data_IF_618491413549
#
_entry.id   IF_618491413549
#
_cell.length_a   1.000
_cell.length_b   1.000
_cell.length_c   1.000
_cell.angle_alpha   90.00
_cell.angle_beta   90.00
_cell.angle_gamma   90.00
#
_symmetry.space_group_name_H-M   'P 1'
#
loop_
_entity.id
_entity.type
_entity.pdbx_description
1 polymer ?
#
# COMPACT_ATOMS: atom_id res chain seq x y z
N UNK A 1 -38.07 -10.57 6.64
CA UNK A 1 -36.54 -10.92 6.78
C UNK A 1 -36.06 -11.19 5.67
N UNK A 2 -35.30 -10.33 4.73
CA UNK A 2 -34.81 -10.47 3.98
C UNK A 2 -33.45 -11.10 4.16
N UNK A 3 -32.83 -12.27 4.86
CA UNK A 3 -31.77 -12.66 4.31
C UNK A 3 -30.73 -12.06 3.48
N UNK A 4 -29.58 -11.79 3.84
CA UNK A 4 -28.54 -11.30 2.97
C UNK A 4 -28.19 -12.37 2.23
N UNK A 5 -28.30 -12.23 0.58
CA UNK A 5 -28.02 -13.22 -0.05
C UNK A 5 -26.40 -13.54 0.38
N UNK A 6 -25.71 -14.56 0.07
CA UNK A 6 -24.24 -15.18 0.63
C UNK A 6 -23.49 -14.51 -0.25
N UNK A 7 -23.42 -13.16 -0.46
CA UNK A 7 -22.10 -12.07 -1.47
C UNK A 7 -21.29 -11.91 -0.81
N UNK A 8 -20.48 -12.81 0.21
CA UNK A 8 -18.87 -12.71 0.75
C UNK A 8 -17.81 -12.45 0.09
N UNK A 9 -18.29 -13.15 -1.33
CA UNK A 9 -16.78 -12.73 -1.92
C UNK A 9 -16.43 -11.01 -2.32
N UNK A 10 -17.98 -10.57 -2.87
CA UNK A 10 -18.10 -9.53 -3.67
C UNK A 10 -18.07 -8.21 -2.64
N UNK A 11 -18.44 -8.79 -1.33
CA UNK A 11 -18.41 -7.79 -0.45
C UNK A 11 -16.57 -7.35 0.16
N UNK A 12 -15.84 -8.68 0.01
CA UNK A 12 -14.44 -9.04 0.12
C UNK A 12 -13.44 -8.30 -0.82
N UNK A 13 -13.85 -8.20 -2.43
CA UNK A 13 -13.53 -7.49 -3.59
C UNK A 13 -13.30 -6.41 -3.51
N UNK A 14 -14.58 -5.83 -2.73
CA UNK A 14 -15.06 -4.47 -2.73
C UNK A 14 -13.89 -3.53 -1.47
N UNK A 15 -13.94 -4.76 -0.45
CA UNK A 15 -12.83 -3.76 0.61
C UNK A 15 -11.59 -3.99 0.42
N UNK A 16 -11.02 -4.72 -0.67
CA UNK A 16 -9.61 -4.90 -1.37
C UNK A 16 -9.30 -3.90 -2.14
N UNK A 17 -10.61 -3.14 -2.99
CA UNK A 17 -10.36 -2.18 -3.64
C UNK A 17 -10.11 -0.75 -2.71
N UNK A 18 -10.73 -0.79 -1.76
CA UNK A 18 -10.80 0.49 -0.73
C UNK A 18 -9.56 0.15 -0.08
N UNK A 19 -9.22 -0.91 -0.06
CA UNK A 19 -7.62 -0.89 0.93
C UNK A 19 -6.62 -0.17 -0.16
N UNK A 20 -7.02 -0.72 -1.46
CA UNK A 20 -5.74 -0.66 -3.01
C UNK A 20 -5.83 1.13 -2.85
N UNK A 21 -7.36 1.85 -2.86
CA UNK A 21 -6.77 3.34 -2.95
C UNK A 21 -6.21 4.10 -2.13
N UNK A 22 -6.32 3.49 -0.53
CA UNK A 22 -6.11 4.01 0.59
C UNK A 22 -4.46 3.84 0.61
N UNK A 23 -3.93 2.72 0.01
CA UNK A 23 -2.67 2.58 -0.24
C UNK A 23 -1.48 3.81 -0.90
N UNK A 24 -2.50 4.11 -2.29
CA UNK A 24 -2.17 4.83 -2.91
C UNK A 24 -1.81 6.52 -2.30
N UNK A 25 -2.20 6.72 -1.31
CA UNK A 25 -2.03 8.05 -0.54
C UNK A 25 -1.01 7.84 0.40
N UNK A 26 -0.21 6.99 1.19
CA UNK A 26 1.44 7.18 1.65
C UNK A 26 2.44 6.90 0.24
N UNK A 27 2.06 6.34 -0.51
CA UNK A 27 3.37 6.21 -1.78
C UNK A 27 2.96 7.36 -2.55
N UNK A 28 1.93 8.37 -3.00
CA UNK A 28 2.23 9.96 -2.84
C UNK A 28 2.74 10.69 -2.10
N UNK A 29 2.60 10.44 -0.80
CA UNK A 29 3.28 11.25 0.28
C UNK A 29 4.70 11.09 0.24
N UNK A 30 5.11 9.67 0.35
CA UNK A 30 6.87 9.64 0.03
C UNK A 30 7.34 10.06 -1.34
N UNK A 31 6.50 10.07 -2.79
CA UNK A 31 7.02 10.64 -3.89
C UNK A 31 6.95 12.09 -3.70
N UNK A 32 6.16 12.80 -2.65
CA UNK A 32 5.99 14.08 -3.16
C UNK A 32 7.52 14.27 -1.88
N UNK A 33 7.88 13.70 -0.79
CA UNK A 33 8.68 14.07 -0.15
C UNK A 33 10.39 13.91 -0.90
N UNK A 34 10.14 12.86 -1.88
CA UNK A 34 11.31 12.95 -2.36
C UNK A 34 11.35 13.88 -3.18
N UNK A 35 10.36 14.48 -4.15
CA UNK A 35 10.44 15.98 -5.21
C UNK A 35 11.37 16.97 -4.16
N UNK A 36 11.26 16.80 -3.04
CA UNK A 36 11.13 17.88 -1.89
C UNK A 36 12.80 17.89 -1.14
N UNK A 37 13.29 16.78 -1.02
CA UNK A 37 14.10 16.20 -0.43
C UNK A 37 15.53 15.95 -1.08
N UNK A 38 15.42 15.27 -1.61
CA UNK A 38 15.87 14.31 -2.62
C UNK A 38 16.11 13.31 -2.35
N UNK A 39 15.64 12.55 -1.44
CA UNK A 39 16.06 11.48 -0.56
C UNK A 39 15.41 9.90 -1.47
N UNK A 40 16.31 9.43 -1.74
CA UNK A 40 16.34 7.99 -2.56
C UNK A 40 15.70 6.82 -1.79
N UNK A 41 15.39 7.08 -0.46
CA UNK A 41 14.46 5.94 -0.04
C UNK A 41 12.93 6.37 0.01
N UNK A 42 12.97 7.67 0.03
CA UNK A 42 11.46 7.68 -0.14
C UNK A 42 10.92 7.87 -1.82
N UNK A 43 11.98 7.94 -2.44
CA UNK A 43 11.44 7.11 -4.02
C UNK A 43 11.43 5.71 -4.05
N UNK A 44 11.98 5.15 -3.34
CA UNK A 44 11.97 3.41 -3.78
C UNK A 44 10.40 3.11 -3.25
N UNK A 45 10.39 3.89 -1.65
CA UNK A 45 8.89 3.40 -0.91
C UNK A 45 7.76 4.00 -1.78
N UNK A 46 7.62 5.11 -2.52
CA UNK A 46 7.13 5.42 -3.45
C UNK A 46 6.61 4.58 -4.41
N UNK A 47 7.50 4.10 -4.99
CA UNK A 47 7.33 3.32 -5.78
C UNK A 47 7.05 1.66 -5.32
N UNK A 48 7.31 1.16 -4.63
CA UNK A 48 7.21 0.24 -3.59
C UNK A 48 5.14 0.20 -3.25
N UNK A 49 4.74 1.41 -2.72
CA UNK A 49 3.57 1.20 -2.32
C UNK A 49 2.68 1.74 -3.48
N UNK A 50 3.05 2.45 -4.51
CA UNK A 50 2.27 2.29 -5.93
C UNK A 50 2.20 1.04 -6.51
N UNK A 51 2.92 0.25 -6.51
CA UNK A 51 2.72 -1.10 -7.08
C UNK A 51 1.90 -1.97 -6.39
N UNK A 52 2.22 -2.03 -5.00
CA UNK A 52 1.38 -2.58 -4.14
C UNK A 52 -0.35 -2.14 -4.06
N UNK A 53 -0.39 -0.84 -4.41
CA UNK A 53 -1.94 -0.16 -4.48
C UNK A 53 -2.66 -0.63 -5.70
N UNK A 54 -1.76 -0.74 -6.82
CA UNK A 54 -2.37 -0.92 -8.56
C UNK A 54 -2.18 -2.37 -8.37
N UNK A 55 -1.49 -3.15 -7.64
CA UNK A 55 -1.18 -4.57 -7.95
C UNK A 55 -2.76 -5.03 -7.00
N UNK A 56 -3.02 -4.35 -6.03
CA UNK A 56 -4.78 -4.43 -5.22
C UNK A 56 -5.86 -3.92 -6.20
N UNK A 57 -5.72 -3.01 -6.74
CA UNK A 57 -7.02 -2.43 -7.54
C UNK A 57 -6.81 -3.40 -8.80
N UNK A 58 -6.21 -3.93 -9.53
CA UNK A 58 -6.42 -4.98 -10.45
C UNK A 58 -6.30 -6.59 -10.33
N UNK A 59 -6.89 -6.53 -9.01
CA UNK A 59 -6.64 -7.79 -8.31
C UNK A 59 -5.51 -9.25 -8.75
N UNK A 60 -4.36 -8.52 -8.93
CA UNK A 60 -3.10 -9.09 -8.91
C UNK A 60 -2.62 -9.73 -8.00
N UNK A 61 -2.83 -9.02 -6.81
CA UNK A 61 -2.14 -9.41 -5.84
C UNK A 61 -3.36 -10.11 -5.02
N UNK A 62 -3.76 -11.56 -4.93
CA UNK A 62 -4.17 -12.37 -4.48
C UNK A 62 -3.60 -12.83 -3.07
N UNK A 63 -2.37 -12.48 -3.53
CA UNK A 63 -1.77 -13.25 -1.39
C UNK A 63 -1.41 -12.16 -0.76
N UNK A 64 -2.67 -12.19 0.41
CA UNK A 64 -2.32 -11.19 1.41
C UNK A 64 -0.97 -11.13 2.14
N UNK A 65 -0.27 -12.61 2.48
CA UNK A 65 0.73 -12.09 3.22
C UNK A 65 2.09 -11.32 1.82
N UNK A 66 1.84 -11.53 0.59
CA UNK A 66 2.94 -11.09 0.04
C UNK A 66 2.55 -9.34 0.32
N UNK A 67 0.99 -8.60 0.38
CA UNK A 67 0.63 -7.41 0.47
C UNK A 67 1.53 -7.02 2.13
N UNK A 68 1.33 -7.82 3.07
CA UNK A 68 1.22 -7.57 4.52
C UNK A 68 3.20 -7.65 4.56
N UNK A 69 3.91 -8.53 3.84
CA UNK A 69 5.20 -8.14 3.76
C UNK A 69 5.71 -7.05 3.16
N UNK A 70 5.39 -6.24 1.79
CA UNK A 70 5.51 -5.01 1.35
C UNK A 70 5.03 -4.20 2.41
N UNK A 71 3.95 -4.15 3.07
CA UNK A 71 3.67 -3.15 3.62
C UNK A 71 4.76 -2.67 4.46
N UNK A 72 4.64 -3.99 5.66
CA UNK A 72 5.33 -3.64 6.66
C UNK A 72 6.83 -3.92 6.14
N UNK A 73 7.39 -4.25 5.31
CA UNK A 73 9.38 -3.55 4.65
C UNK A 73 8.90 -2.11 4.35
N UNK A 74 7.70 -1.43 4.05
CA UNK A 74 8.02 -0.51 3.92
C UNK A 74 7.94 0.75 5.41
N UNK A 75 7.21 0.45 5.99
CA UNK A 75 7.60 0.37 6.92
C UNK A 75 8.54 1.19 8.08
N UNK A 76 9.35 -0.19 7.41
CA UNK A 76 10.86 -0.58 8.23
C UNK A 76 11.47 0.44 7.29
N UNK A 77 11.75 0.60 6.26
CA UNK A 77 12.39 1.24 5.46
C UNK A 77 12.44 2.87 5.69
N UNK A 78 10.82 3.71 5.76
CA UNK A 78 11.05 4.74 6.78
C UNK A 78 11.36 4.62 7.98
N UNK A 79 11.01 3.75 8.79
CA UNK A 79 12.35 3.94 9.93
C UNK A 79 13.20 3.31 10.27
N UNK A 80 14.53 2.90 9.52
CA UNK A 80 15.74 3.14 9.08
C UNK A 80 15.84 4.56 8.36
N UNK A 81 15.60 5.21 7.80
CA UNK A 81 15.61 6.27 7.11
C UNK A 81 15.40 7.46 8.37
N UNK A 82 14.35 7.08 9.19
CA UNK A 82 14.66 8.45 10.28
C UNK A 82 15.44 7.80 11.32
N UNK A 83 16.00 6.75 11.61
CA UNK A 83 17.19 6.46 12.47
C UNK A 83 18.42 6.95 12.10
N UNK A 84 18.50 6.67 10.51
CA UNK A 84 20.14 7.62 10.02
C UNK A 84 20.28 8.69 9.78
N UNK A 85 19.17 9.24 10.21
CA UNK A 85 19.17 10.73 10.21
C UNK A 85 19.12 11.88 11.67
N UNK A 86 19.00 11.19 12.53
CA UNK A 86 19.12 11.29 14.10
C UNK A 86 20.62 11.04 14.18
#
# INVERSE_FOLDING_TARGET
>A
MNRDPGLQPERTLLAWRRTGWATLVPALLCLRHWLRFGEALHMVNAVLLLAVGLGMLCGIMRRHSVVSLLVSGSGALLLAGIVVRL
#
